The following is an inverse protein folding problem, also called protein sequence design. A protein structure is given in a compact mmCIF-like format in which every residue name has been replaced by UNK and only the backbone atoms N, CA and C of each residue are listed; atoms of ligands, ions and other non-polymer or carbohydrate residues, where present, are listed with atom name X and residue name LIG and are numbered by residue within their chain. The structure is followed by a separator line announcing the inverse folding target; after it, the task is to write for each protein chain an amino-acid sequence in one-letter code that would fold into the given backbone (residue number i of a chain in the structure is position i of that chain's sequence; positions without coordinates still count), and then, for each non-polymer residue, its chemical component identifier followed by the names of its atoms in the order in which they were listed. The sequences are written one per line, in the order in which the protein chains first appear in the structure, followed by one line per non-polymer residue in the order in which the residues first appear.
data_IF_076405515984
#
_entry.id   IF_076405515984
#
_cell.length_a   1.000
_cell.length_b   1.000
_cell.length_c   1.000
_cell.angle_alpha   90.00
_cell.angle_beta   90.00
_cell.angle_gamma   90.00
#
_symmetry.space_group_name_H-M   'P 1'
#
loop_
_entity.id
_entity.type
_entity.pdbx_description
1 polymer ?
#
# COMPACT_ATOMS: atom_id res chain seq x y z
N UNK A 1 8.47 -25.44 26.25
CA UNK A 1 8.10 -25.03 25.15
C UNK A 1 8.37 -24.21 24.54
N UNK A 2 9.27 -24.16 23.60
CA UNK A 2 10.00 -23.60 22.79
C UNK A 2 8.79 -22.19 21.98
N UNK A 3 8.45 -21.50 21.81
CA UNK A 3 7.72 -20.73 21.06
C UNK A 3 8.46 -20.59 19.66
N UNK A 4 8.04 -20.95 18.97
CA UNK A 4 8.75 -21.54 17.31
C UNK A 4 8.91 -20.11 16.84
N UNK A 5 10.04 -19.53 16.30
CA UNK A 5 10.53 -18.35 15.72
C UNK A 5 10.08 -18.70 14.14
N UNK A 6 8.59 -18.07 14.33
CA UNK A 6 8.19 -17.81 13.01
C UNK A 6 9.15 -16.82 12.47
N UNK A 7 9.65 -17.13 10.65
CA UNK A 7 10.39 -16.41 10.26
C UNK A 7 9.43 -14.76 10.48
N UNK A 8 9.79 -13.91 10.47
CA UNK A 8 9.23 -12.89 10.35
C UNK A 8 8.90 -12.80 9.05
N UNK A 9 7.57 -11.92 8.46
CA UNK A 9 7.23 -12.40 7.34
C UNK A 9 7.90 -11.33 6.09
N UNK A 10 8.63 -11.77 5.52
CA UNK A 10 9.89 -10.91 3.93
C UNK A 10 8.27 -9.57 3.85
N UNK A 11 8.89 -8.33 4.21
CA UNK A 11 8.36 -7.05 3.87
C UNK A 11 8.81 -6.75 2.36
N UNK A 12 7.30 -6.80 1.93
CA UNK A 12 7.42 -6.68 -0.08
C UNK A 12 7.98 -5.37 -0.22
N UNK A 13 8.33 -5.07 -1.11
CA UNK A 13 8.21 -3.74 -1.81
C UNK A 13 7.05 -3.92 -2.91
N UNK A 14 7.11 -2.82 -3.58
CA UNK A 14 5.96 -2.95 -4.85
C UNK A 14 6.30 -3.28 -5.85
N UNK A 15 4.80 -4.09 -6.28
CA UNK A 15 4.74 -4.29 -7.89
C UNK A 15 3.83 -3.41 -8.35
N UNK A 16 3.95 -3.42 -10.00
CA UNK A 16 2.28 -3.27 -10.38
C UNK A 16 1.75 -3.72 -10.02
N UNK A 17 -0.27 -3.54 -9.97
CA UNK A 17 -0.38 -3.93 -9.22
C UNK A 17 -1.84 -3.19 -8.38
N UNK A 18 -3.03 -3.75 -7.84
CA UNK A 18 -4.25 -3.31 -6.93
C UNK A 18 -3.86 -4.08 -5.33
N UNK A 19 -4.00 -3.04 -4.60
CA UNK A 19 -3.53 -3.24 -3.51
C UNK A 19 -4.54 -2.61 -2.46
N UNK A 20 -5.04 -3.32 -1.27
CA UNK A 20 -5.66 -2.48 -0.01
C UNK A 20 -5.11 -3.10 1.41
N UNK A 21 -4.73 -2.07 1.85
CA UNK A 21 -3.93 -2.63 2.98
C UNK A 21 -4.88 -2.48 4.71
N UNK A 22 -5.00 -3.70 5.15
CA UNK A 22 -6.31 -3.84 5.81
C UNK A 22 -5.95 -4.48 7.46
N UNK A 23 -4.72 -4.15 7.74
CA UNK A 23 -4.23 -4.40 9.03
C UNK A 23 -3.30 -3.06 9.83
N UNK A 24 -3.10 -2.83 10.75
CA UNK A 24 -2.66 -1.80 11.65
C UNK A 24 -1.09 -1.86 10.52
N UNK A 25 -1.02 -0.12 10.72
CA UNK A 25 0.54 0.49 10.77
C UNK A 25 1.35 -0.26 11.68
N UNK A 26 2.80 -1.17 11.36
CA UNK A 26 3.77 -1.77 11.98
C UNK A 26 5.08 -0.99 11.28
N UNK A 27 5.65 -0.45 12.11
CA UNK A 27 6.94 0.87 12.49
C UNK A 27 8.05 -0.22 12.18
N UNK A 28 8.78 -0.54 11.64
CA UNK A 28 9.97 -1.15 11.53
C UNK A 28 11.21 0.42 11.68
N UNK A 29 12.04 -0.42 12.10
CA UNK A 29 13.14 0.16 12.57
C UNK A 29 14.78 -0.84 11.84
N UNK A 30 15.33 -0.68 10.88
CA UNK A 30 15.91 -1.61 10.14
C UNK A 30 17.24 -0.95 10.69
N UNK A 31 18.20 -2.17 10.77
CA UNK A 31 19.72 -1.61 11.06
C UNK A 31 20.09 -0.64 10.11
N UNK A 32 21.23 0.06 10.93
CA UNK A 32 21.95 1.27 10.23
C UNK A 32 21.09 2.14 9.63
N UNK A 33 19.66 2.21 9.55
CA UNK A 33 19.15 3.07 8.68
C UNK A 33 18.63 4.21 10.18
N UNK A 34 18.66 5.32 9.49
CA UNK A 34 18.11 6.55 11.11
C UNK A 34 16.99 6.54 11.00
N UNK A 35 15.64 6.50 9.84
CA UNK A 35 14.55 6.80 9.74
C UNK A 35 14.07 5.80 9.29
N UNK A 36 13.17 5.53 10.15
CA UNK A 36 12.27 4.10 10.62
C UNK A 36 10.77 4.22 9.46
N UNK A 37 10.61 3.17 9.17
CA UNK A 37 9.36 3.14 7.70
C UNK A 37 8.48 2.01 8.50
N UNK A 38 7.15 2.48 7.91
CA UNK A 38 6.16 1.60 8.02
C UNK A 38 5.61 0.48 6.85
N UNK A 39 5.33 -0.68 7.56
CA UNK A 39 4.57 -1.61 7.01
C UNK A 39 3.23 -1.70 7.39
N UNK A 40 2.40 -2.70 6.18
CA UNK A 40 1.00 -3.48 6.63
C UNK A 40 0.82 -3.91 5.81
N UNK A 41 -0.21 -5.14 6.40
CA UNK A 41 -0.71 -5.91 5.61
C UNK A 41 -1.23 -6.03 4.38
N UNK A 42 -1.28 -6.17 3.19
CA UNK A 42 -1.96 -6.04 2.01
C UNK A 42 -2.70 -7.28 1.53
N UNK A 43 -4.16 -6.63 0.80
CA UNK A 43 -4.55 -7.75 0.05
C UNK A 43 -3.93 -7.34 -1.29
N UNK A 44 -3.32 -8.19 -2.16
CA UNK A 44 -2.57 -7.65 -3.06
C UNK A 44 -3.36 -8.35 -4.68
N UNK A 45 -2.77 -8.29 -5.53
CA UNK A 45 -3.81 -8.29 -7.04
C UNK A 45 -2.14 -7.96 -8.41
N UNK A 46 -1.26 -8.44 -8.16
CA UNK A 46 -0.33 -7.72 -8.83
C UNK A 46 -0.08 -8.84 -10.25
N UNK A 47 0.74 -7.60 -11.47
CA UNK A 47 1.28 -8.43 -12.69
C UNK A 47 2.21 -8.73 -12.90
N UNK A 48 2.74 -10.31 -12.96
CA UNK A 48 3.76 -10.67 -13.06
C UNK A 48 4.28 -11.11 -14.46
N UNK A 49 5.20 -10.78 -15.47
CA UNK A 49 5.44 -11.94 -16.69
C UNK A 49 4.22 -12.44 -17.29
N UNK A 50 3.15 -11.08 -17.36
CA UNK A 50 1.72 -11.33 -17.93
C UNK A 50 0.42 -12.07 -16.99
N UNK A 51 1.12 -12.56 -15.97
CA UNK A 51 0.04 -13.41 -15.16
C UNK A 51 -0.14 -12.41 -14.19
N UNK A 52 -1.50 -12.59 -13.56
CA UNK A 52 -1.98 -12.26 -12.31
C UNK A 52 -1.79 -12.94 -11.45
N UNK A 53 -1.51 -12.58 -10.00
CA UNK A 53 -0.74 -13.14 -8.99
C UNK A 53 -1.72 -12.66 -7.61
N UNK A 54 -2.41 -13.27 -7.36
CA UNK A 54 -2.93 -13.13 -5.78
C UNK A 54 -2.30 -13.28 -4.92
N UNK A 55 -2.00 -12.29 -3.48
CA UNK A 55 -1.82 -12.54 -2.32
C UNK A 55 -2.29 -11.56 -0.95
N UNK A 56 -1.75 -12.12 0.04
CA UNK A 56 -2.19 -11.43 1.40
C UNK A 56 -0.64 -11.42 1.88
N UNK A 57 0.40 -10.00 2.22
CA UNK A 57 1.49 -10.14 2.67
C UNK A 57 1.87 -8.91 3.25
N UNK A 58 2.49 -8.68 3.95
CA UNK A 58 3.20 -7.29 4.52
C UNK A 58 4.22 -6.60 3.49
N UNK A 59 3.60 -5.61 3.05
CA UNK A 59 4.34 -4.61 2.46
C UNK A 59 4.93 -3.31 2.90
N UNK A 60 5.78 -2.61 2.23
CA UNK A 60 6.24 -1.38 3.14
C UNK A 60 5.90 0.12 2.21
N UNK A 61 4.66 0.48 2.61
CA UNK A 61 3.74 1.22 2.40
C UNK A 61 4.09 3.02 2.55
N UNK A 62 5.32 2.75 3.20
CA UNK A 62 6.01 4.46 3.48
C UNK A 62 6.57 4.42 2.21
N UNK A 63 6.52 3.58 1.01
CA UNK A 63 7.15 3.51 -0.51
C UNK A 63 6.14 4.86 -1.15
N UNK A 64 4.92 4.56 -1.15
CA UNK A 64 3.83 5.35 -1.83
C UNK A 64 4.45 7.15 -1.56
N UNK A 65 4.84 7.63 -0.14
CA UNK A 65 4.60 8.99 -0.18
C UNK A 65 6.36 9.04 0.28
N UNK A 66 7.47 8.51 -0.74
CA UNK A 66 8.60 9.28 -0.87
C UNK A 66 8.57 10.20 -1.54
N UNK A 67 9.91 11.13 -1.32
CA UNK A 67 10.40 12.24 -2.27
C UNK A 67 10.00 11.81 -3.88
N UNK A 68 10.45 10.41 -3.88
CA UNK A 68 10.50 10.17 -5.53
C UNK A 68 9.22 9.47 -6.30
N UNK A 69 8.39 9.53 -4.92
CA UNK A 69 7.27 8.37 -5.28
C UNK A 69 6.32 9.75 -5.95
N UNK A 70 5.11 9.67 -7.03
CA UNK A 70 4.21 10.58 -7.56
C UNK A 70 2.84 9.90 -7.05
N UNK A 71 1.39 10.67 -6.85
CA UNK A 71 0.30 10.33 -6.84
C UNK A 71 -0.69 10.80 -7.85
N UNK A 72 -1.10 9.58 -8.05
CA UNK A 72 -1.98 10.87 -9.78
C UNK A 72 -3.54 11.41 -8.60
N UNK A 73 -4.31 12.25 -8.45
CA UNK A 73 -5.29 12.98 -8.03
C UNK A 73 -6.51 12.12 -9.07
N UNK A 74 -7.50 12.83 -8.92
CA UNK A 74 -8.91 11.96 -9.27
C UNK A 74 -9.33 13.25 -10.73
N UNK A 75 -8.49 14.07 -10.92
CA UNK A 75 -8.16 14.73 -12.04
C UNK A 75 -7.38 14.54 -13.18
N UNK A 76 -6.51 13.32 -12.27
CA UNK A 76 -5.66 12.74 -13.48
C UNK A 76 -4.25 13.68 -13.20
N UNK A 77 -4.14 14.64 -12.50
CA UNK A 77 -2.73 15.66 -11.78
C UNK A 77 -2.41 14.87 -11.00
N UNK A 78 -0.66 14.79 -11.48
CA UNK A 78 0.44 14.17 -10.95
C UNK A 78 1.18 15.05 -9.94
N UNK A 79 0.99 14.46 -8.58
CA UNK A 79 1.50 15.52 -7.54
C UNK A 79 2.57 14.99 -7.17
N UNK A 80 3.66 15.19 -6.47
CA UNK A 80 5.01 14.61 -5.89
C UNK A 80 4.38 14.12 -4.07
N UNK A 81 4.44 12.87 -3.85
CA UNK A 81 3.63 12.29 -2.80
C UNK A 81 4.16 12.54 -1.53
N UNK A 82 5.26 13.16 -1.63
CA UNK A 82 5.88 13.19 -0.02
C UNK A 82 5.29 14.71 0.38
N UNK A 83 4.38 15.57 -0.56
CA UNK A 83 3.82 16.70 -0.46
C UNK A 83 2.36 16.58 -0.01
N UNK A 84 1.63 15.65 0.27
CA UNK A 84 0.52 14.82 0.76
C UNK A 84 -0.01 14.72 2.08
N UNK A 85 0.91 14.86 3.29
CA UNK A 85 0.62 15.02 4.39
C UNK A 85 1.47 15.74 4.71
N UNK A 86 1.08 17.17 5.97
CA UNK A 86 2.04 18.04 6.49
C UNK A 86 3.05 17.33 7.19
N UNK A 87 4.37 18.68 6.93
CA UNK A 87 5.29 18.87 7.30
C UNK A 87 5.84 18.87 8.34
N UNK A 88 6.22 18.83 9.70
CA UNK A 88 6.49 18.84 10.85
C UNK A 88 7.83 20.57 10.65
N UNK A 89 6.90 21.66 11.33
CA UNK A 89 7.92 22.48 10.90
C UNK A 89 8.99 22.78 11.78
N UNK A 90 9.52 21.77 12.49
CA UNK A 90 10.79 22.22 13.06
C UNK A 90 11.00 20.32 11.77
N UNK A 91 12.29 20.47 11.56
CA UNK A 91 13.22 18.84 10.52
C UNK A 91 13.71 18.46 11.37
N UNK A 92 13.44 18.48 12.54
CA UNK A 92 14.41 17.77 13.51
C UNK A 92 14.57 16.61 14.34
N UNK A 93 13.14 16.23 14.24
CA UNK A 93 13.10 14.76 15.27
C UNK A 93 12.45 13.56 14.19
N UNK A 94 12.71 12.83 14.30
CA UNK A 94 12.66 11.53 13.18
C UNK A 94 10.70 10.32 13.81
N UNK A 95 11.03 11.13 15.04
CA UNK A 95 9.62 10.58 15.80
C UNK A 95 7.98 11.42 15.03
N UNK A 96 8.90 13.04 15.06
CA UNK A 96 7.73 13.53 14.40
C UNK A 96 7.49 13.56 13.41
N UNK A 97 8.44 13.35 12.66
CA UNK A 97 8.47 12.74 10.93
C UNK A 97 7.48 11.58 11.24
N UNK A 98 7.53 10.11 11.83
CA UNK A 98 7.33 8.95 11.79
C UNK A 98 5.89 9.89 12.06
N UNK A 99 5.19 10.19 12.86
CA UNK A 99 3.93 10.42 13.54
C UNK A 99 3.47 11.32 12.44
N UNK A 100 4.05 12.11 11.54
CA UNK A 100 3.08 12.62 10.25
C UNK A 100 2.74 12.12 8.80
N UNK A 101 3.75 10.79 8.89
CA UNK A 101 3.60 9.57 7.90
C UNK A 101 2.70 8.54 8.81
N UNK A 102 2.95 8.04 9.77
CA UNK A 102 1.88 7.25 10.52
C UNK A 102 0.27 7.84 10.30
N UNK A 103 0.18 9.25 10.61
CA UNK A 103 -1.53 9.76 10.54
C UNK A 103 -1.89 10.17 9.03
N UNK A 104 -0.99 10.31 8.34
CA UNK A 104 -1.44 10.36 6.74
C UNK A 104 -1.86 8.68 6.49
N UNK A 105 -0.79 8.12 6.29
CA UNK A 105 -1.04 6.23 6.15
C UNK A 105 -2.84 6.04 6.76
N UNK A 106 -2.60 6.12 7.76
CA UNK A 106 -4.10 5.93 8.92
C UNK A 106 -5.24 5.91 8.35
N UNK A 107 -5.10 7.86 8.12
CA UNK A 107 -6.34 8.61 7.87
C UNK A 107 -6.56 8.34 5.80
N UNK A 108 -5.87 8.17 5.42
CA UNK A 108 -5.96 8.33 3.67
C UNK A 108 -5.10 6.90 2.90
N UNK A 109 -4.57 6.04 3.47
CA UNK A 109 -4.19 4.98 2.80
C UNK A 109 -4.81 3.55 2.83
N UNK A 110 -4.75 3.07 4.81
CA UNK A 110 -5.37 2.08 5.09
C UNK A 110 -6.82 2.02 5.07
N UNK A 111 -7.42 0.63 4.47
CA UNK A 111 -8.95 0.90 4.06
C UNK A 111 -8.97 1.25 3.07
N UNK A 112 -8.46 1.68 1.91
CA UNK A 112 -8.17 2.96 0.59
C UNK A 112 -7.87 1.41 -0.14
N UNK A 113 -8.77 1.16 -1.54
CA UNK A 113 -7.96 0.30 -2.54
C UNK A 113 -7.44 1.51 -3.39
N UNK A 114 -5.92 1.06 -3.75
CA UNK A 114 -5.15 1.91 -4.39
C UNK A 114 -4.72 1.32 -5.66
N UNK A 115 -4.03 1.47 -6.62
CA UNK A 115 -3.25 1.05 -7.82
C UNK A 115 -2.09 1.84 -7.98
N UNK A 116 -0.73 0.44 -8.53
CA UNK A 116 0.45 1.57 -8.86
C UNK A 116 0.24 0.85 -9.96
N UNK A 117 0.80 2.09 -10.53
CA UNK A 117 0.43 2.35 -12.42
C UNK A 117 1.96 2.11 -12.96
N UNK A 118 2.92 2.63 -11.98
CA UNK A 118 4.48 2.52 -12.36
C UNK A 118 5.41 2.60 -11.39
N UNK A 119 6.49 1.77 -11.48
CA UNK A 119 7.97 1.72 -10.44
C UNK A 119 8.51 3.13 -11.58
N UNK A 120 9.65 3.30 -10.54
CA UNK A 120 10.60 4.16 -10.95
C UNK A 120 12.08 3.49 -10.47
N UNK A 121 13.28 3.49 -11.71
CA UNK A 121 14.40 3.27 -11.19
C UNK A 121 15.33 3.28 -9.75
N UNK A 122 14.43 4.89 -9.59
CA UNK A 122 15.27 5.21 -8.29
C UNK A 122 14.22 5.06 -7.00
N UNK A 123 13.45 3.74 -7.16
CA UNK A 123 12.59 3.01 -6.00
C UNK A 123 11.30 4.35 -5.81
N UNK A 124 11.29 4.93 -6.61
CA UNK A 124 9.92 5.91 -6.17
C UNK A 124 8.27 5.08 -6.94
N UNK A 125 7.35 4.94 -6.59
CA UNK A 125 6.01 4.63 -7.26
C UNK A 125 5.34 5.09 -7.83
N UNK A 126 4.54 5.23 -8.46
CA UNK A 126 3.68 6.51 -9.40
C UNK A 126 2.04 5.53 -9.01
N UNK A 127 1.16 5.88 -7.91
CA UNK A 127 -0.23 5.20 -7.62
C UNK A 127 -1.28 6.20 -7.57
N UNK A 128 -2.49 5.96 -7.50
CA UNK A 128 -3.84 6.19 -7.41
C UNK A 128 -4.92 5.75 -6.55
N UNK A 129 -5.74 6.36 -6.45
CA UNK A 129 -7.06 5.52 -5.55
C UNK A 129 -7.88 4.87 -6.95
N UNK A 130 -8.80 3.88 -6.15
CA UNK A 130 -9.03 3.25 -7.03
C UNK A 130 -10.77 2.68 -6.34
N UNK A 131 -11.85 2.54 -7.02
CA UNK A 131 -12.91 2.09 -6.14
C UNK A 131 -12.28 0.52 -5.84
N UNK A 132 -13.72 -0.03 -4.91
CA UNK A 132 -13.36 -0.98 -4.29
C UNK A 132 -13.96 -1.96 -5.33
N UNK A 133 -14.63 -1.63 -5.90
CA UNK A 133 -15.28 -2.46 -7.01
C UNK A 133 -14.32 -2.73 -7.96
N UNK A 134 -13.41 -1.20 -8.20
CA UNK A 134 -12.45 -2.18 -9.29
C UNK A 134 -11.16 -2.77 -9.03
N UNK A 135 -11.09 -2.78 -7.81
CA UNK A 135 -10.45 -3.69 -6.52
C UNK A 135 -10.88 -4.97 -6.50
N UNK A 136 -11.86 -5.22 -6.73
CA UNK A 136 -12.97 -6.68 -6.44
C UNK A 136 -12.92 -7.50 -8.06
N UNK A 137 -12.67 -6.71 -8.95
CA UNK A 137 -12.63 -6.75 -10.28
C UNK A 137 -11.13 -7.75 -10.59
N UNK A 138 -11.07 -8.66 -10.90
CA UNK A 138 -10.32 -9.48 -10.89
C UNK A 138 -10.49 -10.63 -11.99
N UNK A 139 -9.86 -11.62 -12.75
CA UNK A 139 -10.39 -13.17 -13.93
C UNK A 139 -10.01 -13.59 -12.68
N UNK A 140 -10.63 -14.83 -12.60
CA UNK A 140 -11.08 -16.05 -12.35
C UNK A 140 -9.74 -17.25 -12.23
N UNK A 141 -9.10 -16.66 -13.49
CA UNK A 141 -7.96 -17.81 -13.56
C UNK A 141 -6.53 -16.99 -12.92
N UNK A 142 -6.84 -16.54 -11.85
CA UNK A 142 -6.01 -15.94 -10.89
C UNK A 142 -4.73 -16.36 -10.37
N UNK A 143 -3.81 -16.37 -10.25
CA UNK A 143 -2.71 -17.76 -9.58
C UNK A 143 -2.76 -16.96 -8.13
N UNK A 144 -3.40 -17.65 -7.15
CA UNK A 144 -3.66 -17.27 -5.96
C UNK A 144 -3.53 -18.36 -4.37
N UNK A 145 -2.64 -17.42 -3.65
CA UNK A 145 -2.33 -17.69 -2.58
C UNK A 145 -3.40 -18.68 -2.00
N UNK A 146 -2.99 -19.10 -0.94
CA UNK A 146 -4.07 -19.80 0.09
C UNK A 146 -4.80 -18.86 1.22
N UNK A 147 -4.44 -17.93 1.72
CA UNK A 147 -5.05 -16.32 1.78
C UNK A 147 -6.13 -15.45 0.65
N UNK A 148 -5.61 -15.21 -0.66
CA UNK A 148 -5.61 -14.63 -1.22
C UNK A 148 -7.41 -15.39 -1.77
N UNK A 149 -7.34 -16.61 -1.62
CA UNK A 149 -8.42 -17.93 -2.14
C UNK A 149 -9.95 -17.58 -1.36
N UNK A 150 -8.98 -17.79 0.05
CA UNK A 150 -10.24 -17.03 1.23
C UNK A 150 -10.89 -15.66 0.62
N UNK A 151 -10.22 -14.73 0.55
CA UNK A 151 -10.67 -13.44 0.42
C UNK A 151 -11.79 -13.23 -0.89
N UNK A 152 -10.68 -14.51 -1.73
CA UNK A 152 -12.10 -13.94 -3.05
C UNK A 152 -13.11 -15.26 -3.03
N UNK A 153 -13.32 -15.89 -1.79
CA UNK A 153 -14.69 -16.78 -2.17
C UNK A 153 -15.41 -15.71 -1.23
N UNK A 154 -15.01 -15.21 -0.02
CA UNK A 154 -15.56 -14.81 0.76
C UNK A 154 -15.28 -12.76 0.29
N UNK A 155 -15.66 -12.00 -1.06
CA UNK A 155 -15.39 -10.70 -1.06
C UNK A 155 -16.50 -10.29 -1.14
N UNK A 156 -17.82 -10.72 -0.63
CA UNK A 156 -18.83 -9.84 -0.20
C UNK A 156 -18.67 -9.22 1.20
N UNK A 157 -18.14 -10.02 1.76
CA UNK A 157 -17.58 -9.81 3.10
C UNK A 157 -16.95 -8.83 3.63
N UNK A 158 -15.81 -8.15 2.65
CA UNK A 158 -14.84 -7.18 3.02
C UNK A 158 -15.38 -6.13 2.56
N UNK A 159 -15.54 -4.83 3.56
CA UNK A 159 -15.84 -3.60 3.38
C UNK A 159 -15.10 -2.72 3.08
N UNK A 160 -14.09 -2.21 2.08
CA UNK A 160 -13.23 -1.38 1.83
C UNK A 160 -13.53 0.17 1.85
N UNK A 161 -13.02 1.18 2.54
CA UNK A 161 -13.14 2.62 2.26
C UNK A 161 -13.22 3.09 0.64
N UNK A 162 -14.29 4.03 0.50
CA UNK A 162 -14.12 5.21 -1.09
C UNK A 162 -13.95 6.39 -1.24
N UNK A 163 -12.52 6.43 -1.62
CA UNK A 163 -12.61 7.98 -1.92
C UNK A 163 -13.41 8.36 -3.07
N UNK A 164 -13.74 9.51 -3.28
CA UNK A 164 -14.62 10.31 -4.36
C UNK A 164 -13.68 10.12 -5.57
N UNK A 165 -13.99 9.30 -6.59
CA UNK A 165 -13.46 9.37 -8.31
C UNK A 165 -14.20 10.28 -8.79
N UNK A 166 -13.45 10.94 -9.44
CA UNK A 166 -14.21 12.19 -10.53
C UNK A 166 -15.39 11.16 -11.16
N UNK A 167 -16.49 11.68 -11.17
CA UNK A 167 -17.78 10.64 -11.66
C UNK A 167 -17.48 10.53 -12.91
N UNK A 168 -17.82 9.44 -13.61
CA UNK A 168 -18.32 9.57 -15.22
C UNK A 168 -18.93 10.46 -15.56
N UNK A 169 -18.91 11.69 -16.30
CA UNK A 169 -20.06 12.28 -16.48
C UNK A 169 -20.81 11.67 -17.28
#
# INVERSE_FOLDING_TARGET
MSSEDQPAAAILLFNKGKYVFTDNLTEVHPEGVSVPFFSAKAILITTENDQLHGDIAAVKISDLILKQSSYIDENGKVLEAHKLYTWPRNLGSNAQWAACKREFLDEFVLNFPIEIISLQESGGVTWRYITPENFKNFPGDIQASSGFQEFARHQGEYFFLRRPLNEPK
#
